data_IF_810946888863
#
_entry.id   IF_810946888863
#
_cell.length_a   1.000
_cell.length_b   1.000
_cell.length_c   1.000
_cell.angle_alpha   90.00
_cell.angle_beta   90.00
_cell.angle_gamma   90.00
#
_symmetry.space_group_name_H-M   'P 1'
#
loop_
_entity.id
_entity.type
_entity.pdbx_description
1 polymer ?
#
# COMPACT_ATOMS: atom_id res chain seq x y z
N UNK A 1 14.73 22.49 -13.27
CA UNK A 1 14.68 21.61 -11.65
C UNK A 1 12.78 21.53 -11.14
N UNK A 2 11.92 22.26 -11.92
CA UNK A 2 10.67 21.98 -11.62
C UNK A 2 10.06 20.68 -12.21
N UNK A 3 10.31 20.04 -13.36
CA UNK A 3 10.03 19.37 -14.35
C UNK A 3 10.80 17.71 -13.53
N UNK A 4 11.85 17.91 -13.06
CA UNK A 4 12.33 16.64 -12.12
C UNK A 4 11.38 16.56 -10.92
N UNK A 5 10.91 17.84 -10.15
CA UNK A 5 10.27 17.67 -8.44
C UNK A 5 8.86 16.92 -9.21
N UNK A 6 7.91 17.78 -10.41
CA UNK A 6 6.93 17.30 -10.65
C UNK A 6 7.31 15.66 -10.90
N UNK A 7 7.71 15.05 -11.35
CA UNK A 7 8.03 13.77 -11.83
C UNK A 7 8.09 12.83 -10.84
N UNK A 8 9.19 13.63 -10.00
CA UNK A 8 9.58 12.36 -8.27
C UNK A 8 8.33 12.84 -7.49
N UNK A 9 7.41 13.74 -7.38
CA UNK A 9 5.61 13.77 -6.66
C UNK A 9 4.73 13.36 -7.72
N UNK A 10 4.78 12.85 -8.69
CA UNK A 10 3.95 12.40 -9.65
C UNK A 10 4.40 10.53 -9.15
N UNK A 11 5.65 9.97 -9.08
CA UNK A 11 5.76 8.68 -8.53
C UNK A 11 5.37 8.75 -7.48
N UNK A 12 6.05 9.73 -6.49
CA UNK A 12 5.51 9.66 -5.39
C UNK A 12 3.94 9.11 -5.17
N UNK A 13 3.17 10.05 -5.68
CA UNK A 13 1.59 10.01 -5.82
C UNK A 13 1.16 8.60 -6.41
N UNK A 14 1.52 8.06 -7.46
CA UNK A 14 1.73 6.69 -7.44
C UNK A 14 1.64 5.41 -6.74
N UNK A 15 3.34 5.57 -6.06
CA UNK A 15 3.35 4.59 -4.95
C UNK A 15 2.40 4.59 -3.99
N UNK A 16 1.88 6.00 -3.60
CA UNK A 16 0.95 5.70 -2.59
C UNK A 16 -0.30 5.29 -2.78
N UNK A 17 -0.58 5.47 -3.99
CA UNK A 17 -2.00 4.85 -4.71
C UNK A 17 -1.97 3.19 -4.93
N UNK A 18 -0.65 2.69 -4.89
CA UNK A 18 -0.06 1.20 -5.15
C UNK A 18 0.20 0.46 -3.83
N UNK A 19 0.46 0.91 -2.79
CA UNK A 19 0.09 0.53 -1.52
C UNK A 19 -0.76 0.28 -1.03
N UNK A 20 -1.89 1.48 -1.38
CA UNK A 20 -3.22 1.80 -0.70
C UNK A 20 -3.85 0.66 -0.94
N UNK A 21 -4.01 0.29 -2.67
CA UNK A 21 -4.57 -0.88 -3.44
C UNK A 21 -4.07 -2.31 -2.60
N UNK A 22 -2.94 -2.61 -2.76
CA UNK A 22 -2.64 -3.82 -1.79
C UNK A 22 -2.57 -3.57 -0.15
N UNK A 23 -2.90 -2.59 0.43
CA UNK A 23 -3.33 -2.60 2.31
C UNK A 23 -5.32 -2.79 1.89
N UNK A 24 -5.80 -2.03 1.10
CA UNK A 24 -6.73 -2.35 1.61
C UNK A 24 -8.01 -3.52 0.71
N UNK A 25 -7.34 -3.76 -0.38
CA UNK A 25 -8.01 -4.80 -1.49
C UNK A 25 -7.18 -5.80 -1.65
N UNK A 26 -5.91 -5.94 -1.50
CA UNK A 26 -4.85 -7.18 -1.93
C UNK A 26 -4.20 -7.61 -0.61
N UNK A 27 -4.69 -7.31 0.69
CA UNK A 27 -3.61 -7.65 1.61
C UNK A 27 -3.72 -9.10 1.91
N UNK A 28 -4.83 -10.05 1.86
CA UNK A 28 -4.67 -10.94 2.28
C UNK A 28 -4.79 -11.79 0.88
N UNK A 29 -4.46 -11.79 -0.19
CA UNK A 29 -4.09 -12.32 -1.59
C UNK A 29 -2.64 -12.44 -1.14
N UNK A 30 -2.45 -13.31 -2.27
CA UNK A 30 -0.50 -14.05 -2.22
C UNK A 30 0.54 -13.02 -2.74
N UNK A 31 0.04 -12.00 -3.50
CA UNK A 31 0.42 -10.35 -3.61
C UNK A 31 0.86 -9.77 -2.76
N UNK A 32 -0.35 -9.50 -2.15
CA UNK A 32 -0.20 -9.02 -0.92
C UNK A 32 0.72 -9.44 0.18
N UNK A 33 0.51 -10.43 0.33
CA UNK A 33 1.73 -11.28 1.56
C UNK A 33 2.67 -11.66 1.40
N UNK A 34 3.38 -11.95 -0.23
CA UNK A 34 4.63 -12.15 -0.34
C UNK A 34 4.84 -10.50 -0.82
N UNK A 35 4.35 -9.06 -0.74
CA UNK A 35 5.10 -7.75 -0.97
C UNK A 35 5.76 -7.45 0.65
N UNK A 36 4.79 -7.96 2.01
CA UNK A 36 4.91 -7.83 2.71
C UNK A 36 5.03 -8.72 4.08
N UNK A 37 5.50 -10.17 3.13
CA UNK A 37 5.93 -10.65 4.18
C UNK A 37 5.48 -11.79 5.22
N UNK A 38 3.96 -11.35 5.13
CA UNK A 38 3.23 -11.99 5.92
C UNK A 38 2.63 -13.39 5.68
N UNK A 39 2.36 -14.39 6.90
CA UNK A 39 1.49 -15.81 6.35
C UNK A 39 -0.32 -15.10 6.49
N UNK A 40 -0.50 -16.17 6.06
CA UNK A 40 -2.04 -16.33 5.51
C UNK A 40 -2.39 -15.90 7.09
N UNK A 41 -2.51 -16.63 8.11
CA UNK A 41 -2.95 -16.55 8.98
C UNK A 41 -2.78 -14.89 9.48
N UNK A 42 -1.58 -14.45 9.49
CA UNK A 42 -1.48 -13.21 10.16
C UNK A 42 -2.00 -12.06 9.33
N UNK A 43 -2.25 -12.46 7.91
CA UNK A 43 -2.67 -11.78 6.74
C UNK A 43 -3.92 -11.32 7.19
N UNK A 44 -5.00 -12.50 7.66
CA UNK A 44 -6.32 -12.60 7.75
C UNK A 44 -6.30 -11.64 9.13
N UNK A 45 -5.77 -12.02 10.44
CA UNK A 45 -5.83 -11.25 11.97
C UNK A 45 -5.49 -9.94 11.45
N UNK A 46 -4.66 -9.57 10.78
CA UNK A 46 -5.00 -7.81 10.64
C UNK A 46 -5.25 -7.45 9.30
N UNK A 47 -6.17 -7.98 8.82
CA UNK A 47 -6.65 -7.22 7.49
C UNK A 47 -7.70 -5.94 8.01
N UNK A 48 -8.02 -5.84 9.21
CA UNK A 48 -9.03 -4.63 9.48
C UNK A 48 -7.87 -3.51 9.71
N UNK A 49 -7.12 -3.86 10.38
CA UNK A 49 -5.49 -2.93 10.95
C UNK A 49 -4.96 -2.58 9.50
N UNK A 50 -4.72 -3.59 8.10
CA UNK A 50 -4.05 -3.17 7.38
C UNK A 50 -5.03 -2.13 6.22
N UNK A 51 -6.38 -2.43 6.46
CA UNK A 51 -7.58 -1.60 5.58
C UNK A 51 -7.21 -0.25 5.77
N UNK A 52 -7.14 0.11 7.29
CA UNK A 52 -6.90 1.64 8.14
C UNK A 52 -5.79 1.85 7.43
N UNK A 53 -4.83 1.38 7.35
CA UNK A 53 -3.33 1.61 7.28
C UNK A 53 -3.59 1.92 5.61
N UNK A 54 -4.03 1.43 5.27
CA UNK A 54 -4.09 1.99 3.43
C UNK A 54 -4.56 2.95 3.34
N UNK A 55 -6.00 3.80 3.78
CA UNK A 55 -6.27 4.94 4.21
C UNK A 55 -5.36 6.46 4.59
N UNK A 56 -4.61 5.68 5.87
CA UNK A 56 -3.23 6.43 6.35
C UNK A 56 -2.47 6.81 5.25
N UNK A 57 -1.95 5.81 4.81
CA UNK A 57 -0.57 6.06 3.49
C UNK A 57 -1.62 6.61 2.30
N UNK A 58 -2.66 6.53 1.67
CA UNK A 58 -3.23 7.38 1.27
C UNK A 58 -3.06 8.74 1.23
N UNK A 59 -3.18 9.20 2.02
CA UNK A 59 -3.91 10.83 2.58
C UNK A 59 -2.19 11.45 2.72
N UNK A 60 -1.01 10.59 3.05
CA UNK A 60 0.25 11.06 3.44
C UNK A 60 0.92 11.31 2.21
#
# INVERSE_FOLDING_TARGET
MIIAALVLAGLAALLHVYIFWLESFAWTAPRGRATFGTSQAEAEATKELAYNQGFYNLFL
#
